data_IF_427134468093
#
_entry.id   IF_427134468093
#
_cell.length_a   1.000
_cell.length_b   1.000
_cell.length_c   1.000
_cell.angle_alpha   90.00
_cell.angle_beta   90.00
_cell.angle_gamma   90.00
#
_symmetry.space_group_name_H-M   'P 1'
#
loop_
_entity.id
_entity.type
_entity.pdbx_description
1 polymer ?
#
# COMPACT_ATOMS: atom_id res chain seq x y z
N UNK A 1 1.52 16.84 -16.85
CA UNK A 1 1.75 17.21 -15.00
C UNK A 1 1.20 16.57 -13.67
N UNK A 2 -0.16 16.59 -13.57
CA UNK A 2 -0.85 16.04 -12.50
C UNK A 2 -0.42 14.55 -12.03
N UNK A 3 -0.68 13.55 -13.05
CA UNK A 3 0.02 12.23 -13.97
C UNK A 3 0.86 12.14 -13.38
N UNK A 4 2.48 13.19 -13.82
CA UNK A 4 3.93 12.58 -13.48
C UNK A 4 4.17 12.68 -12.05
N UNK A 5 3.33 13.84 -11.58
CA UNK A 5 2.87 13.91 -9.65
C UNK A 5 2.55 12.82 -9.08
N UNK A 6 1.99 12.43 -9.44
CA UNK A 6 0.90 11.36 -8.73
C UNK A 6 1.74 10.45 -8.61
N UNK A 7 1.98 10.18 -9.59
CA UNK A 7 3.24 8.37 -10.31
C UNK A 7 4.74 9.18 -9.22
N UNK A 8 4.99 9.87 -9.28
CA UNK A 8 6.29 10.17 -8.32
C UNK A 8 5.88 9.79 -6.66
N UNK A 9 4.78 10.39 -6.38
CA UNK A 9 4.31 10.02 -5.16
C UNK A 9 3.93 8.76 -4.57
N UNK A 10 3.14 7.90 -5.36
CA UNK A 10 3.28 6.31 -5.12
C UNK A 10 4.49 5.87 -5.40
N UNK A 11 5.46 6.63 -6.27
CA UNK A 11 6.59 5.54 -6.26
C UNK A 11 7.44 5.94 -5.28
N UNK A 12 7.92 7.03 -4.11
CA UNK A 12 8.00 7.32 -3.09
C UNK A 12 7.33 6.37 -1.90
N UNK A 13 5.67 6.30 -1.75
CA UNK A 13 5.75 5.29 -0.76
C UNK A 13 5.95 4.04 -1.15
N UNK A 14 5.91 3.58 -2.07
CA UNK A 14 6.36 2.18 -2.66
C UNK A 14 8.16 2.18 -1.86
N UNK A 15 9.45 3.10 -2.41
CA UNK A 15 10.51 3.28 -1.66
C UNK A 15 10.31 2.86 -0.50
N UNK A 16 10.14 4.67 0.54
CA UNK A 16 9.63 3.97 2.02
C UNK A 16 9.29 2.92 2.53
N UNK A 17 7.76 2.29 2.02
CA UNK A 17 7.43 0.90 2.57
C UNK A 17 8.55 -0.40 1.97
N UNK A 18 9.20 -0.11 1.06
CA UNK A 18 10.54 -1.42 0.91
C UNK A 18 11.65 -0.67 2.01
N UNK A 19 12.22 0.28 2.35
CA UNK A 19 12.75 0.51 3.25
C UNK A 19 12.27 0.53 4.81
N UNK A 20 11.41 1.07 4.61
CA UNK A 20 10.30 0.11 6.52
C UNK A 20 10.48 -1.09 6.49
N UNK A 21 10.31 -2.53 5.31
CA UNK A 21 10.31 -3.46 5.59
C UNK A 21 11.39 -4.40 5.81
N UNK A 22 12.24 -3.37 4.89
CA UNK A 22 13.79 -4.16 5.50
C UNK A 22 14.31 -3.53 6.89
N UNK A 23 14.05 -2.36 7.30
CA UNK A 23 14.35 -2.00 8.43
C UNK A 23 14.20 -2.95 9.86
N UNK A 24 12.50 -2.87 9.63
CA UNK A 24 11.71 -4.04 10.19
C UNK A 24 12.41 -5.49 10.45
N UNK A 25 13.38 -6.07 9.11
CA UNK A 25 14.01 -7.06 9.09
C UNK A 25 15.40 -7.41 9.79
N UNK A 26 16.40 -5.84 9.54
CA UNK A 26 17.46 -5.95 9.96
C UNK A 26 17.55 -5.30 11.02
N UNK A 27 16.65 -4.35 11.47
CA UNK A 27 17.09 -4.23 13.04
C UNK A 27 16.26 -4.06 14.29
N UNK A 28 14.98 -5.60 13.76
CA UNK A 28 13.70 -5.31 14.60
C UNK A 28 13.66 -5.05 16.44
N UNK A 29 14.74 -4.94 16.58
CA UNK A 29 15.17 -4.87 18.11
C UNK A 29 15.41 -3.14 18.88
N UNK A 30 15.03 -1.97 17.91
CA UNK A 30 15.73 -1.20 17.94
C UNK A 30 14.35 -0.83 17.41
N UNK A 31 13.70 -1.05 16.38
CA UNK A 31 11.98 -0.45 16.32
C UNK A 31 11.32 -1.29 17.53
N UNK A 32 11.54 -2.21 17.79
CA UNK A 32 10.87 -2.65 18.94
C UNK A 32 10.33 -1.50 20.49
N UNK A 33 11.71 -1.19 20.44
CA UNK A 33 12.02 -0.28 21.73
C UNK A 33 11.57 0.63 21.52
N UNK A 34 10.79 1.46 20.53
CA UNK A 34 9.85 2.21 20.24
C UNK A 34 8.70 2.15 20.12
N UNK A 35 8.43 0.75 19.56
CA UNK A 35 6.97 0.64 19.08
C UNK A 35 6.40 0.08 20.32
N UNK A 36 7.34 -0.95 21.29
CA UNK A 36 6.35 -2.14 22.01
C UNK A 36 6.95 -1.72 23.63
N UNK A 37 5.57 -1.55 23.89
CA UNK A 37 6.14 -1.41 25.37
C UNK A 37 7.18 -2.70 26.24
N UNK A 38 7.32 -4.18 25.55
CA UNK A 38 7.91 -4.98 25.87
C UNK A 38 8.60 -6.18 24.77
N UNK A 39 10.00 -6.39 25.18
CA UNK A 39 10.62 -6.77 23.88
C UNK A 39 10.66 -8.23 24.04
N UNK A 40 9.69 -8.82 23.32
CA UNK A 40 9.82 -10.76 22.99
C UNK A 40 10.29 -11.14 22.27
N UNK A 41 10.50 -12.63 21.92
CA UNK A 41 11.01 -13.37 21.20
C UNK A 41 9.30 -12.98 20.08
N UNK A 42 8.41 -13.66 20.65
CA UNK A 42 7.04 -13.51 19.40
C UNK A 42 6.80 -11.80 19.18
N UNK A 43 6.99 -10.64 19.71
CA UNK A 43 7.36 -9.51 18.74
C UNK A 43 8.15 -9.16 17.94
N UNK A 44 9.83 -10.03 18.15
CA UNK A 44 10.71 -9.86 17.31
C UNK A 44 10.04 -10.67 16.01
N UNK A 45 9.69 -11.71 15.98
CA UNK A 45 9.52 -13.04 15.28
C UNK A 45 8.08 -12.06 14.14
N UNK A 46 7.11 -11.36 14.91
CA UNK A 46 5.68 -11.22 14.07
C UNK A 46 6.21 -9.86 13.59
N UNK A 47 7.30 -8.62 13.94
CA UNK A 47 8.03 -7.81 13.14
C UNK A 47 8.94 -8.29 12.02
N UNK A 48 9.31 -9.37 12.19
CA UNK A 48 10.38 -10.04 10.97
C UNK A 48 9.59 -10.35 9.47
N UNK A 49 8.44 -10.90 10.10
CA UNK A 49 7.37 -11.43 9.24
C UNK A 49 6.43 -9.83 8.88
N UNK A 50 5.72 -8.89 9.70
CA UNK A 50 5.26 -8.26 8.89
C UNK A 50 6.44 -7.07 7.71
N UNK A 51 7.37 -7.24 8.57
CA UNK A 51 8.71 -6.58 7.79
C UNK A 51 8.97 -7.59 6.18
N UNK A 52 8.96 -8.63 5.88
CA UNK A 52 9.09 -9.27 4.91
C UNK A 52 7.39 -8.63 4.28
N UNK A 53 6.38 -8.77 4.84
CA UNK A 53 5.25 -8.89 3.55
C UNK A 53 5.24 -6.99 3.46
N UNK A 54 5.51 -6.04 4.11
CA UNK A 54 5.55 -4.48 3.61
C UNK A 54 6.44 -4.63 2.92
N UNK A 55 7.71 -5.17 2.89
CA UNK A 55 8.87 -4.90 1.72
C UNK A 55 8.72 -5.34 0.73
N UNK A 56 7.89 -6.46 0.28
CA UNK A 56 7.43 -7.21 -0.85
C UNK A 56 6.70 -6.37 -1.30
N UNK A 57 5.36 -5.43 -0.68
CA UNK A 57 4.12 -4.66 -1.11
C UNK A 57 4.82 -3.50 -1.50
N UNK A 58 6.02 -3.26 -0.67
CA UNK A 58 6.53 -2.25 -1.37
C UNK A 58 7.32 -2.28 -2.66
N UNK A 59 7.79 -3.56 -2.67
CA UNK A 59 8.80 -3.57 -4.36
C UNK A 59 7.20 -3.87 -4.97
N UNK A 60 6.04 -4.63 -4.72
CA UNK A 60 5.31 -4.76 -5.69
C UNK A 60 4.78 -3.18 -6.35
N UNK A 61 4.35 -2.38 -5.21
CA UNK A 61 4.31 -1.44 -6.17
C UNK A 61 5.01 -0.86 -6.76
N UNK A 62 6.15 -0.63 -6.61
CA UNK A 62 7.27 -0.19 -7.62
C UNK A 62 7.22 -1.01 -8.77
N UNK A 63 7.20 -1.95 -8.88
CA UNK A 63 7.46 -2.91 -10.31
C UNK A 63 5.60 -2.75 -10.98
N UNK A 64 4.43 -2.65 -9.95
CA UNK A 64 3.03 -2.49 -10.72
C UNK A 64 3.20 -0.56 -11.58
N UNK A 65 4.14 -0.45 -10.84
CA UNK A 65 4.32 1.09 -11.35
C UNK A 65 5.09 1.58 -12.56
N UNK A 66 5.83 0.32 -12.79
CA UNK A 66 6.88 0.67 -13.62
C UNK A 66 6.62 -0.19 -15.00
N UNK A 67 6.12 -1.11 -15.06
CA UNK A 67 5.64 -2.30 -16.05
C UNK A 67 4.42 -1.26 -17.33
N UNK A 68 4.62 -1.07 -18.41
CA UNK A 68 3.96 -0.63 -19.12
C UNK A 68 2.03 -0.74 -19.09
N UNK A 69 2.29 -1.94 -18.83
CA UNK A 69 0.40 -2.66 -18.71
C UNK A 69 0.24 -2.60 -16.90
N UNK A 70 -0.84 -1.73 -16.72
CA UNK A 70 -1.38 -1.28 -15.18
C UNK A 70 -1.76 -2.81 -14.97
N UNK A 71 -1.29 -2.94 -13.71
CA UNK A 71 -1.39 -3.99 -13.33
C UNK A 71 -2.17 -3.81 -11.78
N UNK A 72 -3.62 -3.88 -12.53
CA UNK A 72 -4.93 -3.43 -11.79
C UNK A 72 -5.36 -4.62 -10.54
N UNK A 73 -4.71 -5.88 -10.68
CA UNK A 73 -5.15 -6.72 -9.33
C UNK A 73 -3.91 -6.47 -8.35
N UNK A 74 -2.85 -6.11 -8.76
CA UNK A 74 -1.69 -6.00 -7.62
C UNK A 74 -1.94 -4.34 -6.86
N UNK A 75 -2.36 -3.50 -7.54
CA UNK A 75 -2.65 -2.28 -6.97
C UNK A 75 -3.91 -2.44 -6.51
N UNK A 76 -4.94 -3.08 -6.57
CA UNK A 76 -5.82 -3.22 -5.57
C UNK A 76 -5.66 -4.09 -4.16
N UNK A 77 -5.04 -5.14 -4.21
CA UNK A 77 -4.43 -5.54 -3.43
C UNK A 77 -3.64 -4.79 -2.18
N UNK A 78 -2.39 -4.38 -2.79
CA UNK A 78 -1.50 -3.16 -2.65
C UNK A 78 -2.21 -2.43 -1.68
N UNK A 79 -3.23 -2.02 -1.61
CA UNK A 79 -4.35 -0.97 -1.39
C UNK A 79 -4.81 -1.33 -0.27
N UNK A 80 -5.30 -2.31 -0.55
CA UNK A 80 -6.07 -3.38 0.23
C UNK A 80 -5.37 -3.75 1.75
N UNK A 81 -4.12 -4.04 1.27
CA UNK A 81 -2.90 -4.76 2.87
C UNK A 81 -2.45 -3.62 3.19
N UNK A 82 -2.30 -2.48 3.02
CA UNK A 82 -2.33 -0.54 3.41
C UNK A 82 -3.26 -0.46 4.42
N UNK A 83 -4.66 -0.74 4.31
CA UNK A 83 -5.68 -0.36 4.97
C UNK A 83 -5.81 -1.18 6.17
N UNK A 84 -5.68 -2.50 5.63
CA UNK A 84 -5.83 -3.71 6.56
C UNK A 84 -4.73 -3.82 7.62
N UNK A 85 -3.60 -3.21 6.95
CA UNK A 85 -1.78 -2.86 7.92
C UNK A 85 -2.24 -2.07 8.68
N UNK A 86 -2.75 -0.58 8.64
CA UNK A 86 -3.21 0.01 9.70
C UNK A 86 -4.40 0.03 10.55
N UNK A 87 -5.49 -0.91 10.16
CA UNK A 87 -6.50 -1.43 10.95
C UNK A 87 -5.75 -2.36 12.28
N UNK A 88 -5.25 -3.23 11.63
CA UNK A 88 -4.61 -4.28 12.34
C UNK A 88 -3.43 -3.52 13.69
N UNK A 89 -2.61 -2.45 13.41
CA UNK A 89 -1.95 -1.69 14.13
C UNK A 89 -2.81 -0.72 14.85
N UNK A 90 -3.65 -0.41 14.57
CA UNK A 90 -5.11 -0.13 15.29
C UNK A 90 -5.68 -1.02 16.70
N UNK A 91 -5.81 -2.05 16.14
CA UNK A 91 -6.32 -3.26 17.15
C UNK A 91 -4.87 -3.17 18.38
N UNK A 92 -3.90 -3.61 18.32
CA UNK A 92 -2.57 -3.89 18.54
C UNK A 92 -2.48 -2.71 19.62
N UNK A 93 -2.69 -1.50 19.24
CA UNK A 93 -2.36 -0.26 20.20
C UNK A 93 -3.61 -0.67 21.38
N UNK A 94 -4.70 -0.49 20.68
CA UNK A 94 -6.14 -0.85 21.63
C UNK A 94 -5.78 -2.15 23.02
N UNK A 95 -5.15 -3.28 22.36
CA UNK A 95 -4.67 -4.36 23.00
C UNK A 95 -3.40 -4.04 23.96
N UNK A 96 -2.68 -2.82 24.00
CA UNK A 96 -1.57 -2.19 24.48
C UNK A 96 -0.52 -3.22 24.28
N UNK A 97 -0.45 -3.69 22.97
CA UNK A 97 0.65 -4.67 22.41
C UNK A 97 1.51 -3.44 21.39
N UNK A 98 1.33 -2.02 21.02
CA UNK A 98 1.87 -1.28 20.60
C UNK A 98 2.03 0.29 21.79
N UNK A 99 3.09 0.94 21.42
CA UNK A 99 3.13 2.01 22.02
C UNK A 99 2.22 2.96 20.72
N UNK A 100 1.34 4.40 21.42
CA UNK A 100 1.05 5.55 20.37
C UNK A 100 1.52 5.83 19.31
N UNK A 101 2.61 5.58 19.62
CA UNK A 101 3.89 6.20 18.31
C UNK A 101 3.72 5.32 17.08
N UNK A 102 3.03 4.03 17.55
CA UNK A 102 2.83 3.07 16.05
C UNK A 102 1.83 3.98 15.15
N UNK A 103 0.90 4.72 15.71
CA UNK A 103 -0.35 5.16 15.28
C UNK A 103 0.40 5.99 13.79
N UNK A 104 1.54 6.79 14.02
CA UNK A 104 2.96 7.69 13.01
C UNK A 104 2.01 6.35 11.79
N UNK A 105 2.81 5.36 11.86
CA UNK A 105 2.85 3.97 10.91
C UNK A 105 1.58 3.57 10.40
N UNK A 106 0.80 3.77 11.24
CA UNK A 106 -0.52 3.38 10.81
C UNK A 106 -1.52 4.13 9.80
N UNK A 107 -1.23 5.80 10.43
CA UNK A 107 -1.51 6.87 9.26
C UNK A 107 -1.16 6.73 7.99
N UNK A 108 0.77 6.87 7.70
CA UNK A 108 1.28 6.42 6.85
C UNK A 108 0.48 5.41 6.14
N UNK A 109 -0.08 4.41 6.72
CA UNK A 109 -0.45 3.48 5.63
C UNK A 109 -1.77 3.36 5.36
N UNK A 110 -2.37 3.83 6.23
CA UNK A 110 -3.85 4.06 5.97
C UNK A 110 -3.90 5.08 4.80
N UNK A 111 -2.89 6.03 4.79
CA UNK A 111 -3.36 7.35 3.96
C UNK A 111 -2.61 6.81 2.46
N UNK A 112 -1.56 6.02 2.58
CA UNK A 112 -0.93 4.99 1.05
C UNK A 112 -1.75 4.07 0.44
N UNK A 113 -2.54 3.35 1.54
CA UNK A 113 -3.64 2.75 1.21
C UNK A 113 -4.43 3.05 0.39
N UNK A 114 -5.18 4.53 0.87
CA UNK A 114 -6.41 5.25 0.11
C UNK A 114 -5.60 5.97 -0.87
N UNK A 115 -5.10 6.40 -0.87
CA UNK A 115 -4.05 6.82 -2.86
C UNK A 115 -4.23 5.96 -4.01
N UNK A 116 -3.57 4.29 -2.90
CA UNK A 116 -3.11 3.35 -3.70
C UNK A 116 -4.77 2.75 -4.56
N UNK A 117 -5.57 2.78 -3.39
CA UNK A 117 -6.95 2.24 -4.13
C UNK A 117 -7.56 3.47 -5.12
N UNK A 118 -7.66 4.96 -4.53
CA UNK A 118 -7.78 6.11 -5.69
C UNK A 118 -7.29 5.67 -7.43
N UNK A 119 -5.81 5.42 -7.03
CA UNK A 119 -5.22 5.31 -8.00
C UNK A 119 -5.80 4.26 -9.11
N UNK A 120 -6.08 2.81 -8.41
CA UNK A 120 -6.55 1.54 -8.99
C UNK A 120 -7.72 2.45 -9.88
N UNK A 121 -8.89 2.76 -8.49
CA UNK A 121 -9.96 2.86 -9.42
C UNK A 121 -10.44 4.05 -10.63
N UNK A 122 -9.14 4.92 -10.93
CA UNK A 122 -9.46 5.82 -11.73
C UNK A 122 -8.71 5.30 -13.05
N UNK A 123 -7.77 4.41 -12.74
CA UNK A 123 -7.34 3.71 -13.68
C UNK A 123 -8.44 2.84 -14.14
N UNK A 124 -8.91 1.70 -13.27
CA UNK A 124 -10.28 1.49 -13.96
C UNK A 124 -11.14 1.38 -14.74
N UNK A 125 -11.60 3.18 -14.10
CA UNK A 125 -12.65 3.97 -15.32
C UNK A 125 -12.32 4.18 -16.62
N UNK A 126 -10.35 4.27 -17.09
CA UNK A 126 -10.25 4.46 -18.34
C UNK A 126 -10.10 3.56 -19.33
N UNK A 127 -9.99 2.17 -18.18
CA UNK A 127 -10.17 0.79 -19.15
C UNK A 127 -11.54 0.57 -20.08
N UNK A 128 -12.53 1.23 -18.69
CA UNK A 128 -13.87 0.59 -19.36
C UNK A 128 -14.53 1.94 -20.09
N UNK A 129 -13.97 3.22 -20.81
CA UNK A 129 -14.57 4.67 -21.37
C UNK A 129 -13.91 3.89 -22.83
N UNK A 130 -13.24 3.36 -23.34
CA UNK A 130 -13.45 3.21 -24.89
C UNK A 130 -14.65 2.28 -25.67
N UNK A 131 -15.23 1.48 -24.86
CA UNK A 131 -16.59 0.75 -25.55
C UNK A 131 -17.91 2.30 -25.44
N UNK A 132 -17.18 3.06 -25.21
CA UNK A 132 -18.83 3.93 -25.17
C UNK A 132 -18.99 4.82 -26.44
N UNK A 133 -18.10 4.84 -27.26
CA UNK A 133 -18.05 5.73 -28.44
C UNK A 133 -18.21 4.79 -29.66
N UNK A 134 -18.71 3.52 -29.69
CA UNK A 134 -19.37 2.56 -30.58
C UNK A 134 -20.97 2.14 -30.39
N UNK A 135 -21.52 3.22 -30.38
CA UNK A 135 -23.05 2.89 -30.81
C UNK A 135 -23.00 3.07 -32.23
N UNK A 136 -23.12 2.04 -33.05
CA UNK A 136 -23.78 2.20 -34.30
C UNK A 136 -24.66 3.60 -34.87
N UNK A 137 -24.34 4.34 -35.17
CA UNK A 137 -24.85 5.12 -36.67
C UNK A 137 -25.24 4.26 -37.54
N UNK A 138 -26.08 3.31 -37.40
CA UNK A 138 -26.19 2.31 -38.53
C UNK A 138 -28.11 1.75 -38.34
N UNK A 139 -28.56 2.92 -37.63
CA UNK A 139 -30.33 2.72 -37.36
C UNK A 139 -30.68 3.82 -38.18
N UNK A 140 -30.65 4.90 -38.87
CA UNK A 140 -30.75 6.05 -39.35
C UNK A 140 -31.30 5.93 -40.94
N UNK A 141 -30.73 4.81 -41.95
CA UNK A 141 -30.90 4.23 -42.85
C UNK A 141 -31.08 2.73 -43.35
N UNK A 142 -32.60 2.68 -43.21
CA UNK A 142 -33.21 1.57 -43.53
C UNK A 142 -35.25 1.90 -43.56
#
# INVERSE_FOLDING_TARGET
MIHDRFWWTLMSIGVITVMSGIAQCVVPDFLLQALSPELTSTSRHFLLVTGVLTGSFGALLIHALRTSDWQHVALLWIGIQKILAAGAVGIAIRAKMFSTLALLAAGFDLVAGVMITAFWFWIRQQARAPDRIREPLASSER
#
